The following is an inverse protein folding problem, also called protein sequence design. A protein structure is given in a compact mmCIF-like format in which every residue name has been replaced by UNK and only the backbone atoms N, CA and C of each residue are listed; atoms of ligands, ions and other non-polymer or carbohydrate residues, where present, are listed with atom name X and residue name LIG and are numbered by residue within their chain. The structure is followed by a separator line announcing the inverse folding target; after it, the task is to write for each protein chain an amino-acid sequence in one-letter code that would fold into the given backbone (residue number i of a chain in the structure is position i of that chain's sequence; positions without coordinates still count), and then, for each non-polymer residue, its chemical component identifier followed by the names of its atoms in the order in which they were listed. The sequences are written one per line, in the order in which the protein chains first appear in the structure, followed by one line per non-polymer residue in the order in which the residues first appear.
data_IF_300132828136
#
_entry.id   IF_300132828136
#
_cell.length_a   1.000
_cell.length_b   1.000
_cell.length_c   1.000
_cell.angle_alpha   90.00
_cell.angle_beta   90.00
_cell.angle_gamma   90.00
#
_symmetry.space_group_name_H-M   'P 1'
#
loop_
_entity.id
_entity.type
_entity.pdbx_description
1 polymer ?
#
# COMPACT_ATOMS: atom_id res chain seq x y z
N UNK A 1 -66.12 27.21 -2.89
CA UNK A 1 -65.48 28.66 -3.91
C UNK A 1 -64.96 28.56 -5.02
N UNK A 2 -65.22 28.05 -6.19
CA UNK A 2 -65.11 28.60 -6.77
C UNK A 2 -63.74 29.58 -6.98
N UNK A 3 -62.90 29.16 -7.99
CA UNK A 3 -62.51 29.46 -9.88
C UNK A 3 -61.06 29.98 -10.06
N UNK A 4 -60.38 29.32 -10.89
CA UNK A 4 -60.32 29.26 -12.28
C UNK A 4 -58.96 29.40 -12.66
N UNK A 5 -58.74 28.46 -13.77
CA UNK A 5 -57.59 28.27 -14.74
C UNK A 5 -57.20 29.54 -15.19
N UNK A 6 -56.16 29.63 -15.91
CA UNK A 6 -55.63 29.86 -17.07
C UNK A 6 -54.87 29.62 -17.46
N UNK A 7 -54.59 28.80 -19.00
CA UNK A 7 -53.65 28.24 -19.43
C UNK A 7 -53.54 29.01 -20.64
N UNK A 8 -52.33 29.61 -21.30
CA UNK A 8 -51.52 30.17 -22.45
C UNK A 8 -50.65 29.13 -23.26
N UNK A 9 -51.08 28.74 -24.49
CA UNK A 9 -50.92 28.09 -25.31
C UNK A 9 -50.04 28.93 -26.24
N UNK A 10 -48.73 29.31 -26.75
CA UNK A 10 -48.34 29.60 -28.31
C UNK A 10 -46.70 28.64 -28.12
N UNK A 11 -46.72 27.64 -29.14
CA UNK A 11 -47.04 27.40 -30.52
C UNK A 11 -45.44 28.17 -31.59
N UNK A 12 -44.56 27.23 -31.82
CA UNK A 12 -43.84 26.51 -33.11
C UNK A 12 -43.50 28.13 -33.66
N UNK A 13 -42.17 27.53 -34.21
CA UNK A 13 -41.59 27.71 -35.73
C UNK A 13 -40.22 26.89 -35.64
N UNK A 14 -40.84 25.87 -36.54
CA UNK A 14 -40.06 25.33 -37.77
C UNK A 14 -39.12 25.67 -38.31
N UNK A 15 -37.42 25.49 -38.70
CA UNK A 15 -37.04 25.83 -39.84
C UNK A 15 -35.90 24.71 -40.29
N UNK A 16 -36.43 24.24 -40.90
CA UNK A 16 -35.87 23.12 -41.61
C UNK A 16 -34.86 23.63 -42.55
N UNK A 17 -33.23 22.90 -42.81
CA UNK A 17 -32.35 23.35 -43.76
C UNK A 17 -31.80 21.58 -43.78
N UNK A 18 -31.98 21.11 -44.56
CA UNK A 18 -31.17 20.01 -45.60
C UNK A 18 -29.95 20.62 -46.37
N UNK A 19 -28.73 20.32 -46.49
CA UNK A 19 -28.56 19.63 -47.46
C UNK A 19 -26.72 19.31 -46.86
N UNK A 20 -25.72 18.78 -47.27
CA UNK A 20 -25.86 17.70 -48.20
C UNK A 20 -25.02 16.40 -48.30
N UNK A 21 -24.42 15.46 -48.72
CA UNK A 21 -24.10 14.58 -48.76
C UNK A 21 -22.62 14.30 -48.91
N UNK A 22 -21.93 13.53 -48.74
CA UNK A 22 -20.15 13.32 -48.66
C UNK A 22 -19.40 12.52 -47.58
N UNK A 23 -19.26 10.93 -47.94
CA UNK A 23 -18.54 9.95 -48.20
C UNK A 23 -18.02 9.65 -46.62
N UNK A 24 -17.90 8.64 -46.37
CA UNK A 24 -17.14 7.75 -45.95
C UNK A 24 -15.35 7.39 -45.47
N UNK A 25 -15.61 7.20 -44.21
CA UNK A 25 -14.33 6.92 -43.17
C UNK A 25 -14.85 6.39 -41.78
N UNK A 26 -14.61 5.37 -41.79
CA UNK A 26 -14.30 4.02 -40.44
C UNK A 26 -13.37 4.42 -40.11
N UNK A 27 -13.77 5.20 -39.16
CA UNK A 27 -12.14 5.51 -37.66
C UNK A 27 -13.20 5.11 -36.65
N UNK A 28 -12.77 4.06 -35.88
CA UNK A 28 -13.49 3.98 -34.53
C UNK A 28 -12.45 4.81 -33.63
N UNK A 29 -12.17 6.13 -33.29
CA UNK A 29 -11.57 6.87 -32.07
C UNK A 29 -11.98 6.34 -31.21
N UNK A 30 -11.68 6.06 -30.22
CA UNK A 30 -11.63 6.30 -28.69
C UNK A 30 -11.71 7.80 -28.79
N UNK A 31 -13.23 8.21 -28.30
CA UNK A 31 -13.31 9.43 -27.54
C UNK A 31 -13.01 9.46 -26.05
N UNK A 32 -11.86 9.84 -25.57
CA UNK A 32 -11.60 10.16 -24.45
C UNK A 32 -12.39 11.25 -24.30
N UNK A 33 -13.03 11.28 -22.75
CA UNK A 33 -13.16 12.22 -22.34
C UNK A 33 -12.45 13.39 -22.28
N UNK A 34 -13.01 14.85 -22.79
CA UNK A 34 -12.31 16.36 -22.81
C UNK A 34 -11.80 16.71 -21.68
N UNK A 35 -10.33 16.40 -21.95
CA UNK A 35 -9.99 17.23 -20.57
C UNK A 35 -10.00 18.90 -20.69
N UNK A 36 -11.61 19.11 -19.34
CA UNK A 36 -11.95 20.63 -19.58
C UNK A 36 -10.70 21.49 -19.64
N UNK A 37 -9.81 21.57 -18.35
CA UNK A 37 -8.72 22.16 -18.23
C UNK A 37 -7.27 21.99 -18.81
N UNK A 38 -7.04 20.82 -19.34
CA UNK A 38 -6.14 20.17 -19.61
C UNK A 38 -5.19 19.73 -18.93
N UNK A 39 -5.64 19.21 -17.43
CA UNK A 39 -5.27 18.15 -16.87
C UNK A 39 -6.08 17.05 -16.58
N UNK A 40 -5.21 16.12 -15.82
CA UNK A 40 -5.10 14.71 -15.99
C UNK A 40 -5.46 14.72 -14.55
N UNK A 41 -6.96 13.67 -15.07
CA UNK A 41 -7.71 13.67 -13.70
C UNK A 41 -7.17 12.27 -13.02
N UNK A 42 -7.06 12.28 -11.86
CA UNK A 42 -6.31 11.20 -11.00
C UNK A 42 -7.56 11.09 -9.47
N UNK A 43 -7.95 9.49 -9.51
CA UNK A 43 -8.51 9.04 -8.49
C UNK A 43 -7.14 8.50 -7.87
N UNK A 44 -6.91 8.79 -6.16
CA UNK A 44 -5.83 7.81 -5.67
C UNK A 44 -6.68 7.47 -4.47
N UNK A 45 -6.80 6.47 -4.31
CA UNK A 45 -7.24 5.15 -3.12
C UNK A 45 -6.35 4.97 -2.35
N UNK A 46 -6.14 5.13 -1.09
CA UNK A 46 -5.06 4.36 -0.38
C UNK A 46 -6.01 4.37 1.05
N UNK A 47 -4.71 4.11 2.13
CA UNK A 47 -4.69 3.45 3.32
C UNK A 47 -5.29 5.12 4.36
N UNK A 48 -5.71 4.99 5.56
CA UNK A 48 -5.79 6.19 6.27
C UNK A 48 -3.86 6.57 6.42
N UNK A 49 -3.68 7.89 6.80
CA UNK A 49 -2.31 7.65 6.52
C UNK A 49 -1.77 7.42 8.47
N UNK A 50 -2.92 7.47 9.32
CA UNK A 50 -2.49 7.13 10.43
C UNK A 50 -2.49 5.78 10.61
N UNK A 51 -2.76 4.87 9.71
CA UNK A 51 -2.30 3.63 9.99
C UNK A 51 -0.86 3.39 10.31
N UNK A 52 0.38 4.17 9.86
CA UNK A 52 1.50 4.40 10.22
C UNK A 52 2.57 4.92 9.77
N UNK A 53 3.85 5.01 10.12
CA UNK A 53 4.79 6.00 9.70
C UNK A 53 5.26 5.94 8.05
N UNK A 54 5.12 4.23 7.80
CA UNK A 54 5.46 4.61 6.08
C UNK A 54 3.93 5.03 5.21
N UNK A 55 2.82 4.77 5.82
CA UNK A 55 1.45 4.97 5.29
C UNK A 55 1.80 7.01 5.09
N UNK A 56 1.94 7.10 6.16
CA UNK A 56 2.17 8.89 6.17
C UNK A 56 2.71 9.45 5.06
N UNK A 57 4.20 8.55 5.10
CA UNK A 57 5.04 9.16 4.06
C UNK A 57 4.52 8.90 2.56
N UNK A 58 4.23 7.63 2.83
CA UNK A 58 3.31 7.29 1.02
C UNK A 58 2.34 8.40 0.53
N UNK A 59 1.38 8.71 1.33
CA UNK A 59 0.21 9.76 1.46
C UNK A 59 0.68 11.13 0.68
N UNK A 60 1.99 11.41 1.71
CA UNK A 60 2.64 12.62 1.52
C UNK A 60 2.92 12.65 0.00
N UNK A 61 3.94 11.56 -0.85
CA UNK A 61 4.65 11.49 -1.65
C UNK A 61 3.44 11.27 -2.55
N UNK A 62 2.34 10.38 -2.53
CA UNK A 62 1.21 10.61 -3.79
C UNK A 62 0.88 12.20 -3.67
N UNK A 63 0.41 13.21 -2.69
CA UNK A 63 0.04 14.22 -2.28
C UNK A 63 0.61 15.37 -2.83
N UNK A 64 2.33 15.56 -2.49
CA UNK A 64 3.18 16.74 -3.54
C UNK A 64 3.60 15.73 -4.92
N UNK A 65 3.40 14.55 -5.49
CA UNK A 65 3.30 14.38 -6.77
C UNK A 65 1.95 14.74 -8.03
N UNK A 66 1.51 14.38 -7.14
CA UNK A 66 -0.46 14.51 -7.86
C UNK A 66 -0.72 15.87 -7.51
N UNK A 67 -0.28 16.85 -8.31
CA UNK A 67 -0.99 18.61 -8.27
C UNK A 67 -1.36 18.93 -9.42
N UNK A 68 -1.96 20.54 -9.09
CA UNK A 68 -2.14 20.83 -10.61
C UNK A 68 -1.31 21.65 -11.31
N UNK A 69 0.12 21.86 -10.05
CA UNK A 69 1.23 22.34 -11.03
C UNK A 69 2.18 21.45 -11.61
N UNK A 70 1.95 20.53 -11.60
CA UNK A 70 2.32 18.75 -12.08
C UNK A 70 1.63 18.41 -13.55
N UNK A 71 0.37 18.81 -13.23
CA UNK A 71 -0.36 18.80 -14.34
C UNK A 71 -1.43 17.76 -14.19
N UNK A 72 -2.31 17.65 -12.71
CA UNK A 72 -2.99 16.74 -12.25
C UNK A 72 -4.10 17.32 -11.46
N UNK A 73 -5.14 16.67 -12.18
CA UNK A 73 -6.52 17.46 -10.88
C UNK A 73 -7.12 16.15 -10.23
N UNK A 74 -6.52 15.64 -8.85
CA UNK A 74 -6.06 14.52 -8.15
C UNK A 74 -7.71 14.88 -7.36
N UNK A 75 -7.96 13.65 -6.86
CA UNK A 75 -8.64 13.72 -5.89
C UNK A 75 -8.35 12.10 -4.73
N UNK A 76 -8.56 12.20 -3.51
CA UNK A 76 -8.19 11.63 -2.85
C UNK A 76 -8.96 10.89 -1.75
N UNK A 77 -9.36 9.64 -1.63
CA UNK A 77 -9.59 8.58 -0.76
C UNK A 77 -9.25 8.02 0.29
N UNK A 78 -9.16 7.87 1.49
CA UNK A 78 -8.59 7.18 2.47
C UNK A 78 -9.41 6.27 3.52
N UNK A 79 -9.13 4.99 3.79
CA UNK A 79 -9.68 4.21 4.63
C UNK A 79 -9.47 2.68 4.78
N UNK A 80 -9.05 2.28 6.16
CA UNK A 80 -8.68 0.79 6.43
C UNK A 80 -9.62 -0.42 6.19
N UNK A 81 -10.91 0.49 5.72
CA UNK A 81 -11.95 -0.86 5.44
C UNK A 81 -11.68 -1.10 3.45
N UNK A 82 -11.74 -2.18 3.26
CA UNK A 82 -11.90 -2.23 1.86
C UNK A 82 -13.30 -1.81 1.25
N UNK A 83 -14.14 -2.25 1.62
CA UNK A 83 -15.35 -1.87 1.26
C UNK A 83 -15.78 -0.55 0.89
N UNK A 84 -15.15 0.70 2.15
CA UNK A 84 -15.53 2.22 1.88
C UNK A 84 -14.11 2.19 0.63
N UNK A 85 -13.06 1.96 0.47
CA UNK A 85 -12.10 2.23 -0.44
C UNK A 85 -13.01 1.69 -1.86
N UNK A 86 -13.38 0.45 -2.34
CA UNK A 86 -13.90 -0.05 -3.22
C UNK A 86 -15.23 1.32 -3.67
N UNK A 87 -15.97 1.35 -2.87
CA UNK A 87 -17.13 2.57 -2.83
C UNK A 87 -16.44 3.64 -3.51
N UNK A 88 -15.20 4.05 -2.51
CA UNK A 88 -15.11 5.36 -3.16
C UNK A 88 -14.13 5.16 -4.96
N UNK A 89 -13.41 4.10 -5.23
CA UNK A 89 -12.77 3.91 -6.39
C UNK A 89 -14.11 4.14 -7.05
N UNK A 90 -15.05 3.34 -7.40
CA UNK A 90 -16.45 3.54 -7.98
C UNK A 90 -17.16 5.22 -8.09
N UNK A 91 -17.05 5.86 -7.48
CA UNK A 91 -17.43 7.13 -6.98
C UNK A 91 -16.74 7.75 -8.02
N UNK A 92 -15.10 7.53 -8.05
CA UNK A 92 -14.48 8.45 -9.07
C UNK A 92 -14.48 7.96 -10.00
N UNK A 93 -14.31 6.49 -10.39
CA UNK A 93 -14.82 6.45 -12.47
C UNK A 93 -16.10 7.06 -11.98
N UNK A 94 -16.82 6.70 -11.82
CA UNK A 94 -18.34 7.37 -12.34
C UNK A 94 -17.83 9.16 -12.27
N UNK A 95 -17.05 10.06 -11.94
CA UNK A 95 -16.75 11.20 -11.92
C UNK A 95 -16.16 11.62 -13.37
N UNK A 96 -15.46 10.43 -13.88
CA UNK A 96 -14.47 10.28 -15.31
C UNK A 96 -13.70 10.91 -14.89
N UNK A 97 -12.49 10.03 -14.22
CA UNK A 97 -11.23 10.13 -13.90
C UNK A 97 -10.67 9.45 -14.95
N UNK A 98 -9.30 10.00 -15.10
CA UNK A 98 -8.67 9.01 -16.21
C UNK A 98 -7.53 8.05 -15.70
N UNK A 99 -7.16 8.27 -14.58
CA UNK A 99 -6.50 7.02 -13.99
C UNK A 99 -7.07 7.03 -12.57
N UNK A 100 -7.18 5.61 -12.03
CA UNK A 100 -7.34 5.46 -10.83
C UNK A 100 -5.76 4.71 -10.23
N UNK A 101 -5.43 5.47 -9.11
CA UNK A 101 -3.93 4.61 -8.28
C UNK A 101 -4.61 3.90 -7.52
N UNK A 102 -4.12 2.56 -6.99
CA UNK A 102 -4.89 1.83 -6.12
C UNK A 102 -3.75 1.05 -4.93
N UNK A 103 -3.73 1.80 -3.64
CA UNK A 103 -2.81 0.78 -2.97
C UNK A 103 -4.78 0.07 -1.72
N UNK A 104 -4.65 -1.33 -2.17
CA UNK A 104 -5.64 -2.11 -1.46
C UNK A 104 -5.75 -2.37 -0.09
N UNK A 105 -6.88 -1.66 1.24
CA UNK A 105 -6.45 -2.57 2.23
C UNK A 105 -6.79 -3.86 2.33
N UNK A 106 -7.22 -4.86 1.23
CA UNK A 106 -7.74 -6.27 0.93
C UNK A 106 -7.06 -6.29 0.22
N UNK A 107 -6.33 -7.50 -0.37
CA UNK A 107 -6.24 -8.08 -1.92
C UNK A 107 -7.78 -8.50 -2.48
N UNK A 108 -8.35 -8.91 -2.10
CA UNK A 108 -9.58 -9.40 -2.57
C UNK A 108 -10.59 -8.17 -2.99
N UNK A 109 -11.78 -8.71 -3.66
CA UNK A 109 -13.14 -7.52 -3.99
C UNK A 109 -13.04 -6.30 -4.89
N UNK A 110 -11.96 -6.91 -5.78
CA UNK A 110 -11.37 -5.12 -6.84
C UNK A 110 -12.28 -5.87 -7.86
N UNK A 111 -12.54 -6.90 -8.75
CA UNK A 111 -12.62 -7.58 -9.70
C UNK A 111 -14.30 -6.62 -10.73
N UNK A 112 -14.88 -6.36 -10.14
CA UNK A 112 -16.12 -5.70 -10.44
C UNK A 112 -15.75 -4.22 -10.66
N UNK A 113 -14.63 -3.79 -9.55
CA UNK A 113 -14.24 -2.17 -9.89
C UNK A 113 -13.09 -2.15 -10.95
N UNK A 114 -12.53 -3.10 -11.01
CA UNK A 114 -11.69 -2.89 -12.13
C UNK A 114 -12.51 -3.28 -13.59
N UNK A 115 -13.30 -3.90 -13.81
CA UNK A 115 -14.17 -4.16 -14.67
C UNK A 115 -14.84 -2.85 -15.17
N UNK A 116 -15.25 -1.71 -13.85
CA UNK A 116 -16.14 -0.47 -14.48
C UNK A 116 -14.87 0.38 -14.62
N UNK A 117 -13.72 0.74 -14.22
CA UNK A 117 -13.10 0.96 -14.87
C UNK A 117 -12.44 0.77 -16.27
N UNK A 118 -12.39 -0.39 -16.45
CA UNK A 118 -12.14 -1.01 -18.10
C UNK A 118 -13.19 0.03 -19.13
N UNK A 119 -14.34 -0.78 -18.48
CA UNK A 119 -15.73 0.25 -19.23
C UNK A 119 -16.40 1.58 -19.56
N UNK A 120 -15.44 2.47 -18.33
CA UNK A 120 -15.65 4.09 -18.30
C UNK A 120 -14.25 4.37 -19.36
N UNK A 121 -13.59 3.24 -19.80
CA UNK A 121 -12.11 3.63 -20.30
C UNK A 121 -10.86 4.21 -18.81
N UNK A 122 -11.22 4.21 -18.00
CA UNK A 122 -10.09 4.80 -16.48
C UNK A 122 -8.89 4.00 -16.63
N UNK A 123 -7.87 4.16 -16.92
CA UNK A 123 -7.00 3.56 -16.63
C UNK A 123 -6.45 3.09 -14.87
N UNK A 124 -6.05 2.16 -14.62
CA UNK A 124 -5.85 1.35 -13.03
C UNK A 124 -4.08 1.09 -12.60
N UNK A 125 -3.95 1.68 -12.06
CA UNK A 125 -2.04 1.69 -11.67
C UNK A 125 -2.09 1.15 -10.16
N UNK A 126 -1.91 -0.07 -10.09
CA UNK A 126 -1.56 -0.71 -8.33
C UNK A 126 -0.33 0.17 -8.01
N UNK A 127 -0.28 0.50 -6.86
CA UNK A 127 0.45 0.73 -5.97
C UNK A 127 1.21 -0.01 -4.89
N UNK A 128 2.17 0.11 -4.52
CA UNK A 128 2.58 -0.49 -2.70
C UNK A 128 2.20 -1.92 -2.47
N UNK A 129 0.71 -2.25 -2.96
CA UNK A 129 0.30 -3.58 -2.24
C UNK A 129 0.07 -4.08 -3.81
N UNK A 130 -0.29 -4.80 -3.86
CA UNK A 130 -0.55 -5.85 -4.95
C UNK A 130 -2.32 -6.42 -4.83
N UNK A 131 -3.07 -6.88 -5.39
CA UNK A 131 -4.10 -7.55 -5.20
C UNK A 131 -4.51 -8.83 -6.16
N UNK A 132 -5.32 -9.91 -5.99
CA UNK A 132 -5.97 -10.83 -6.57
C UNK A 132 -6.91 -10.03 -7.13
N UNK A 133 -6.54 -10.28 -8.37
CA UNK A 133 -7.47 -9.69 -9.96
C UNK A 133 -6.27 -9.62 -10.76
N UNK A 134 -7.43 -10.12 -12.30
CA UNK A 134 -6.51 -10.46 -13.11
C UNK A 134 -5.93 -9.08 -13.89
N UNK A 135 -4.60 -9.48 -14.79
CA UNK A 135 -3.36 -8.56 -14.64
C UNK A 135 -4.25 -7.73 -15.84
N UNK A 136 -5.25 -8.03 -16.75
CA UNK A 136 -5.57 -7.72 -18.06
C UNK A 136 -6.18 -6.14 -17.52
N UNK A 137 -6.77 -6.18 -16.11
CA UNK A 137 -7.59 -5.06 -15.78
C UNK A 137 -6.97 -4.37 -15.12
N UNK A 138 -6.01 -4.15 -15.01
CA UNK A 138 -4.83 -2.87 -15.14
C UNK A 138 -3.77 -2.71 -15.79
N UNK A 139 -3.45 -1.46 -15.95
CA UNK A 139 -2.47 -1.10 -16.68
C UNK A 139 -0.98 -1.19 -16.44
N UNK A 140 -0.84 -0.71 -15.00
CA UNK A 140 0.70 -1.31 -14.93
C UNK A 140 0.66 -0.88 -13.00
N UNK A 141 1.32 -1.78 -12.71
CA UNK A 141 1.85 -2.01 -10.65
C UNK A 141 3.06 -1.50 -10.56
N UNK A 142 3.19 -0.63 -9.20
CA UNK A 142 4.51 -0.17 -8.84
C UNK A 142 4.28 -0.96 -7.06
N UNK A 143 5.12 -1.69 -7.00
CA UNK A 143 4.64 -2.55 -5.89
C UNK A 143 6.00 -3.05 -5.31
N UNK A 144 5.97 -3.31 -3.76
CA UNK A 144 7.35 -4.17 -3.15
C UNK A 144 6.83 -5.72 -3.33
N UNK A 145 7.74 -6.33 -3.35
CA UNK A 145 8.18 -7.48 -3.25
C UNK A 145 7.85 -8.14 -2.19
N UNK A 146 6.85 -8.11 -1.10
CA UNK A 146 6.49 -8.36 0.41
C UNK A 146 7.01 -9.72 0.55
N UNK A 147 6.44 -10.78 -0.16
CA UNK A 147 7.38 -11.87 -0.37
C UNK A 147 8.87 -12.40 -0.18
N UNK A 148 9.19 -11.52 -0.49
CA UNK A 148 11.01 -11.29 -0.78
C UNK A 148 11.39 -10.31 0.51
N UNK A 149 10.32 -9.72 0.49
CA UNK A 149 11.05 -8.66 2.21
C UNK A 149 10.90 -10.03 3.65
N UNK A 150 9.64 -10.47 3.42
CA UNK A 150 9.48 -11.70 4.45
C UNK A 150 10.85 -12.47 4.13
N UNK A 151 10.97 -13.71 3.22
CA UNK A 151 12.57 -13.96 2.70
C UNK A 151 13.67 -13.57 3.31
N UNK A 152 13.86 -12.04 3.27
CA UNK A 152 15.08 -11.51 3.27
C UNK A 152 15.06 -11.59 5.20
N UNK A 153 14.43 -11.44 5.51
CA UNK A 153 14.27 -11.26 7.32
C UNK A 153 14.29 -12.58 7.69
N UNK A 154 13.57 -13.54 7.14
CA UNK A 154 13.36 -14.70 7.65
C UNK A 154 15.39 -15.39 7.49
N UNK A 155 15.58 -15.16 6.46
CA UNK A 155 17.16 -15.69 6.07
C UNK A 155 17.95 -14.84 7.05
N UNK A 156 17.83 -13.58 7.09
CA UNK A 156 19.15 -12.95 7.89
C UNK A 156 18.36 -13.72 9.43
N UNK A 157 17.81 -13.86 10.19
CA UNK A 157 17.43 -14.41 11.58
C UNK A 157 18.13 -16.08 11.71
N UNK A 158 18.27 -16.59 10.68
CA UNK A 158 18.54 -18.30 10.01
C UNK A 158 19.93 -17.56 11.06
N UNK A 159 20.51 -16.68 9.84
CA UNK A 159 22.07 -16.77 10.20
C UNK A 159 22.52 -15.88 11.27
N UNK A 160 21.51 -15.88 12.41
CA UNK A 160 21.56 -15.70 13.58
C UNK A 160 22.15 -16.94 14.46
N UNK A 161 22.04 -18.16 13.80
CA UNK A 161 22.82 -19.44 14.28
C UNK A 161 22.22 -19.94 15.68
N UNK A 162 20.96 -19.62 16.23
CA UNK A 162 20.64 -19.63 17.63
C UNK A 162 20.47 -20.89 17.95
N UNK A 163 20.38 -21.35 18.65
CA UNK A 163 20.03 -22.58 19.52
C UNK A 163 18.25 -23.30 19.38
N UNK A 164 17.84 -21.96 19.76
CA UNK A 164 16.03 -21.98 19.80
C UNK A 164 15.71 -20.77 19.12
N UNK A 165 14.77 -20.63 18.45
CA UNK A 165 14.17 -19.67 17.89
C UNK A 165 12.38 -19.94 18.00
N UNK A 166 12.27 -18.79 19.49
CA UNK A 166 10.66 -18.97 20.09
C UNK A 166 10.59 -17.74 20.01
N UNK A 167 9.48 -17.45 18.63
CA UNK A 167 9.00 -16.63 18.42
C UNK A 167 7.93 -15.86 18.39
N UNK A 168 7.44 -14.57 18.89
CA UNK A 168 6.25 -13.91 18.82
C UNK A 168 6.31 -13.12 17.87
N UNK A 169 5.74 -13.67 16.67
CA UNK A 169 4.96 -12.96 15.31
C UNK A 169 4.00 -12.14 15.78
N UNK A 170 3.99 -10.70 15.17
CA UNK A 170 3.02 -9.72 15.46
C UNK A 170 2.43 -9.21 14.13
N UNK A 171 1.34 -9.59 13.30
CA UNK A 171 0.89 -9.74 12.22
C UNK A 171 0.22 -8.22 11.79
N UNK A 172 1.01 -7.73 10.47
CA UNK A 172 -0.48 -6.33 10.37
C UNK A 172 -2.02 -6.82 9.94
N UNK A 173 -2.74 -5.93 9.40
CA UNK A 173 -3.89 -5.75 8.80
C UNK A 173 -4.03 -7.10 7.91
N UNK A 174 -5.07 -8.46 8.45
CA UNK A 174 -4.90 -9.44 7.62
C UNK A 174 -5.89 -9.81 6.32
N UNK A 175 -5.10 -9.71 5.30
CA UNK A 175 -5.42 -9.72 4.19
C UNK A 175 -4.57 -8.80 3.28
N UNK A 176 -3.79 -7.87 3.89
CA UNK A 176 -3.44 -7.57 2.95
C UNK A 176 -2.42 -7.98 2.37
N UNK A 177 -1.60 -7.48 0.95
CA UNK A 177 -0.40 -8.18 0.97
C UNK A 177 0.79 -8.03 1.42
N UNK A 178 1.30 -6.93 2.71
CA UNK A 178 2.18 -7.20 3.39
C UNK A 178 2.29 -8.52 3.85
N UNK A 179 1.38 -8.14 4.81
CA UNK A 179 0.99 -9.30 5.76
C UNK A 179 0.90 -11.14 5.15
N UNK A 180 0.28 -11.12 4.12
CA UNK A 180 0.40 -12.09 3.51
C UNK A 180 1.66 -12.64 2.97
N UNK A 181 2.67 -11.50 2.55
CA UNK A 181 3.79 -11.97 2.01
C UNK A 181 4.59 -12.32 3.24
N UNK A 182 4.54 -11.10 4.55
CA UNK A 182 5.73 -11.44 5.05
C UNK A 182 5.14 -12.64 5.95
N UNK A 183 4.58 -12.90 6.62
CA UNK A 183 4.14 -14.28 7.28
C UNK A 183 4.30 -15.46 6.37
N UNK A 184 4.14 -15.31 5.14
CA UNK A 184 4.30 -16.68 4.87
C UNK A 184 5.85 -17.34 4.81
N UNK A 185 6.44 -16.33 4.59
CA UNK A 185 8.22 -16.54 5.01
C UNK A 185 8.35 -16.97 6.49
N UNK A 186 7.76 -16.58 7.40
CA UNK A 186 7.99 -17.05 9.26
C UNK A 186 7.29 -18.37 8.82
N UNK A 187 6.11 -18.56 8.50
CA UNK A 187 5.03 -19.67 8.87
C UNK A 187 5.90 -20.62 7.92
N UNK A 188 6.88 -21.08 6.88
CA UNK A 188 7.41 -21.88 6.14
C UNK A 188 8.29 -22.40 6.83
N UNK A 189 9.21 -21.03 7.46
CA UNK A 189 10.59 -21.51 8.33
C UNK A 189 10.05 -22.11 9.47
N UNK A 190 9.39 -22.07 10.36
CA UNK A 190 8.64 -22.55 11.29
C UNK A 190 7.75 -24.15 11.02
N UNK A 191 7.54 -24.23 9.90
CA UNK A 191 7.13 -25.11 9.39
C UNK A 191 8.43 -26.72 9.25
N UNK A 192 8.99 -25.74 8.75
CA UNK A 192 10.43 -26.65 8.07
C UNK A 192 11.71 -27.18 8.89
N UNK A 193 11.41 -25.81 9.82
CA UNK A 193 12.68 -26.51 10.90
C UNK A 193 12.32 -26.13 12.24
N UNK A 194 12.44 -27.57 12.87
CA UNK A 194 12.02 -27.90 14.46
C UNK A 194 12.81 -27.25 15.62
N UNK A 195 13.42 -25.92 15.06
CA UNK A 195 14.23 -24.87 16.01
C UNK A 195 13.56 -24.32 16.51
N UNK A 196 12.49 -23.41 15.48
CA UNK A 196 11.72 -22.66 15.64
C UNK A 196 10.12 -22.77 15.55
N UNK A 197 9.97 -22.57 16.75
CA UNK A 197 8.68 -22.18 17.52
C UNK A 197 8.07 -21.18 17.51
N UNK A 198 6.29 -21.29 17.35
CA UNK A 198 5.36 -20.21 17.10
C UNK A 198 5.16 -20.12 18.28
N UNK A 199 5.52 -19.39 18.91
CA UNK A 199 5.22 -19.09 20.72
C UNK A 199 3.67 -18.14 20.81
N UNK A 200 3.58 -17.27 19.47
CA UNK A 200 2.55 -16.46 19.45
C UNK A 200 2.49 -15.99 18.10
N UNK A 201 1.39 -15.96 17.72
CA UNK A 201 1.30 -15.03 15.89
C UNK A 201 -0.18 -14.79 16.07
N UNK A 202 0.11 -13.20 16.33
CA UNK A 202 -1.79 -12.32 16.49
C UNK A 202 -1.13 -11.35 15.26
N UNK A 203 -2.13 -10.91 15.01
CA UNK A 203 -2.69 -9.70 14.21
C UNK A 203 -2.91 -8.68 15.43
N UNK A 204 -2.01 -7.01 15.04
CA UNK A 204 -2.07 -5.79 15.92
C UNK A 204 -2.63 -4.85 14.82
N UNK A 205 -2.74 -5.44 13.46
CA UNK A 205 -3.42 -4.49 12.24
C UNK A 205 -2.67 -2.92 12.32
N UNK A 206 -1.17 -3.02 12.57
CA UNK A 206 -0.21 -2.11 12.18
C UNK A 206 -0.37 -1.33 13.57
N UNK A 207 -1.07 -1.79 14.34
CA UNK A 207 -1.19 -0.67 15.67
C UNK A 207 -0.12 -1.12 16.63
N UNK A 208 0.81 -0.18 17.13
CA UNK A 208 1.71 -0.13 18.28
C UNK A 208 1.05 -0.60 19.67
N UNK A 209 -0.21 -0.32 20.35
CA UNK A 209 -0.78 -0.29 21.16
C UNK A 209 -1.58 -1.58 21.09
N UNK A 210 -1.58 -2.65 20.31
CA UNK A 210 -2.30 -3.40 20.15
C UNK A 210 -0.89 -4.73 20.03
N UNK A 211 -0.20 -3.94 20.13
CA UNK A 211 1.44 -5.07 19.38
C UNK A 211 2.31 -4.75 21.12
N UNK A 212 1.91 -3.89 21.85
CA UNK A 212 1.94 -4.12 23.19
C UNK A 212 1.41 -4.83 23.93
N UNK A 213 0.31 -4.42 23.80
CA UNK A 213 -0.59 -5.78 24.70
C UNK A 213 -0.60 -7.04 24.56
N UNK A 214 0.07 -7.48 23.29
CA UNK A 214 0.68 -8.78 22.67
C UNK A 214 1.65 -9.54 23.39
N UNK A 215 2.41 -8.13 23.34
CA UNK A 215 4.06 -9.00 23.92
C UNK A 215 3.69 -9.21 25.58
N UNK A 216 2.74 -8.01 25.94
CA UNK A 216 2.56 -8.04 27.62
C UNK A 216 1.52 -9.19 27.85
N UNK A 217 0.70 -9.76 26.88
CA UNK A 217 0.03 -11.34 27.23
C UNK A 217 0.51 -12.22 27.44
N UNK A 218 1.77 -12.44 26.42
CA UNK A 218 2.43 -13.58 26.60
C UNK A 218 3.85 -13.46 27.66
N UNK A 219 4.21 -12.05 28.13
CA UNK A 219 4.77 -12.05 29.65
C UNK A 219 4.29 -12.49 30.79
N UNK A 220 3.05 -12.43 30.57
CA UNK A 220 2.23 -12.59 31.84
C UNK A 220 1.52 -13.88 31.79
N UNK A 221 1.44 -14.42 30.41
CA UNK A 221 1.38 -15.94 30.33
C UNK A 221 2.36 -16.58 30.73
N UNK A 222 3.84 -16.00 31.16
CA UNK A 222 5.00 -16.64 31.76
C UNK A 222 5.42 -17.31 30.06
N UNK A 223 5.35 -16.95 29.47
CA UNK A 223 5.94 -17.55 27.72
C UNK A 223 7.35 -17.30 28.04
N UNK A 224 7.94 -18.32 27.15
CA UNK A 224 9.11 -18.35 26.74
C UNK A 224 9.74 -17.40 25.01
N UNK A 225 10.21 -16.83 25.12
CA UNK A 225 10.49 -16.28 23.56
C UNK A 225 11.71 -15.15 23.49
N UNK A 226 12.58 -15.59 22.69
CA UNK A 226 14.06 -14.61 21.88
C UNK A 226 13.67 -14.21 21.01
N UNK A 227 12.72 -14.14 20.22
CA UNK A 227 13.16 -13.71 18.98
C UNK A 227 11.10 -12.59 18.71
N UNK A 228 11.10 -11.32 18.62
CA UNK A 228 10.27 -10.48 18.33
C UNK A 228 10.10 -10.40 16.98
N UNK A 229 9.28 -10.96 16.09
CA UNK A 229 9.00 -11.02 14.55
C UNK A 229 7.63 -9.92 14.60
N UNK A 230 8.05 -8.15 14.02
CA UNK A 230 7.28 -7.51 13.71
C UNK A 230 6.72 -7.42 12.29
N UNK A 231 5.54 -7.43 11.59
CA UNK A 231 6.01 -6.81 10.32
C UNK A 231 5.79 -5.30 9.94
N UNK A 232 5.65 -4.93 11.22
CA UNK A 232 5.91 -3.26 10.88
C UNK A 232 6.71 -2.66 11.92
N UNK A 233 7.46 -1.37 12.39
CA UNK A 233 8.39 -0.85 12.82
C UNK A 233 7.16 -0.12 14.49
N UNK A 234 6.07 0.45 14.03
CA UNK A 234 5.25 1.34 15.05
C UNK A 234 4.65 -0.54 15.64
N UNK A 235 4.56 -1.43 15.23
CA UNK A 235 4.33 -2.58 15.52
C UNK A 235 5.40 -3.46 17.04
N UNK A 236 6.23 -3.20 16.25
CA UNK A 236 8.14 -3.49 16.84
C UNK A 236 8.18 -2.78 18.12
N UNK A 237 7.80 -0.94 17.79
CA UNK A 237 8.11 -0.27 18.86
C UNK A 237 6.97 -0.78 20.01
N UNK A 238 6.10 -1.14 19.76
CA UNK A 238 4.72 -1.61 20.75
C UNK A 238 5.85 -2.33 21.44
N UNK A 239 5.81 -3.20 21.42
CA UNK A 239 6.61 -4.59 21.27
C UNK A 239 7.78 -4.03 22.28
N UNK A 240 8.78 -3.28 22.05
CA UNK A 240 9.44 -3.09 23.07
C UNK A 240 9.38 -2.38 24.09
N UNK A 241 8.59 -1.56 23.89
CA UNK A 241 7.40 -1.03 25.01
C UNK A 241 7.32 -1.93 26.39
N UNK A 242 6.11 -3.04 25.91
CA UNK A 242 6.24 -4.13 26.94
C UNK A 242 7.59 -4.47 27.29
N UNK A 243 8.52 -5.19 26.36
CA UNK A 243 9.62 -6.07 26.94
C UNK A 243 10.43 -4.70 27.81
N UNK A 244 10.95 -3.17 27.60
CA UNK A 244 11.14 -2.35 28.35
C UNK A 244 10.53 -2.34 30.10
N UNK A 245 8.90 -2.38 30.07
CA UNK A 245 8.03 -1.87 30.89
C UNK A 245 8.00 -3.31 32.14
N UNK A 246 9.15 -4.55 31.84
CA UNK A 246 9.01 -6.06 32.56
C UNK A 246 10.73 -6.10 32.56
N UNK A 247 11.30 -5.13 32.31
CA UNK A 247 12.85 -4.89 32.82
C UNK A 247 13.37 -5.86 31.74
N UNK A 248 13.17 -6.88 30.30
CA UNK A 248 13.53 -7.69 29.67
C UNK A 248 14.30 -7.12 28.59
N UNK A 249 15.66 -7.85 28.79
CA UNK A 249 16.64 -6.89 27.63
C UNK A 249 16.48 -7.74 26.41
N UNK A 250 16.86 -6.25 25.17
CA UNK A 250 16.58 -6.76 23.90
C UNK A 250 17.95 -6.36 23.03
N UNK A 251 17.68 -6.62 21.92
CA UNK A 251 18.51 -6.07 20.92
C UNK A 251 20.32 -6.71 20.40
N UNK A 252 21.17 -6.11 20.27
CA UNK A 252 22.49 -6.90 20.02
C UNK A 252 22.87 -7.83 20.77
N UNK A 253 23.39 -9.13 20.98
CA UNK A 253 23.52 -9.55 22.42
C UNK A 253 23.02 -9.63 23.81
N UNK A 254 21.20 -9.32 23.55
CA UNK A 254 20.66 -9.29 24.30
C UNK A 254 19.72 -10.82 24.74
N UNK A 255 18.33 -10.76 25.32
CA UNK A 255 18.01 -11.55 26.21
C UNK A 255 17.02 -12.19 24.42
N UNK A 256 16.39 -10.87 23.55
CA UNK A 256 15.48 -10.44 22.86
C UNK A 256 15.58 -9.98 21.30
N UNK A 257 15.57 -10.76 20.04
CA UNK A 257 15.73 -10.42 18.96
C UNK A 257 14.74 -9.28 18.72
N UNK A 258 14.83 -7.85 18.03
CA UNK A 258 14.02 -7.01 17.76
C UNK A 258 13.89 -7.08 16.28
N UNK A 259 12.76 -7.18 15.36
CA UNK A 259 12.89 -7.29 13.81
C UNK A 259 11.70 -6.09 13.62
N UNK A 260 11.81 -5.37 12.56
CA UNK A 260 10.57 -4.27 11.97
C UNK A 260 10.99 -4.19 10.11
N UNK A 261 10.02 -3.63 9.98
CA UNK A 261 9.77 -3.21 8.89
C UNK A 261 9.54 -1.59 8.59
N UNK A 262 9.80 -1.05 7.49
CA UNK A 262 9.22 -0.21 6.90
C UNK A 262 10.84 0.82 6.96
N UNK A 263 11.54 0.44 7.57
CA UNK A 263 12.89 1.24 7.38
C UNK A 263 12.18 3.33 8.28
N UNK A 264 11.33 3.47 9.08
CA UNK A 264 11.01 4.43 10.07
C UNK A 264 12.82 4.75 10.56
N UNK A 265 13.36 6.28 10.39
CA UNK A 265 14.10 6.71 10.90
C UNK A 265 14.18 6.68 12.57
N UNK A 266 13.31 6.45 13.66
CA UNK A 266 13.55 5.92 14.46
C UNK A 266 14.05 4.45 15.00
N UNK A 267 13.38 3.51 13.86
CA UNK A 267 13.89 2.17 14.04
C UNK A 267 15.08 1.93 13.15
N UNK A 268 15.38 2.61 12.27
CA UNK A 268 17.04 2.71 11.89
C UNK A 268 17.74 3.50 13.13
N UNK A 269 17.52 4.29 13.41
CA UNK A 269 18.26 5.01 14.81
C UNK A 269 18.70 3.46 15.67
N UNK A 270 17.65 2.87 16.09
CA UNK A 270 17.81 1.96 17.22
C UNK A 270 18.48 0.72 16.82
N UNK A 271 18.64 0.23 15.09
CA UNK A 271 19.96 -0.58 14.72
C UNK A 271 21.03 0.40 14.90
N UNK A 272 21.30 1.28 14.88
CA UNK A 272 22.50 2.02 15.02
C UNK A 272 22.90 1.78 16.14
N UNK A 273 22.22 2.26 17.34
CA UNK A 273 22.06 1.93 18.68
C UNK A 273 22.39 0.80 19.30
N UNK A 274 22.09 -0.20 18.47
CA UNK A 274 22.35 -1.73 18.33
C UNK A 274 20.97 -2.25 20.11
N UNK A 275 19.91 -1.58 20.06
CA UNK A 275 18.61 -1.90 20.36
C UNK A 275 17.80 -2.80 19.75
N UNK A 276 17.58 -2.40 18.17
CA UNK A 276 16.64 -3.23 17.58
C UNK A 276 18.19 -4.37 16.95
N UNK A 277 17.66 -5.42 16.05
CA UNK A 277 18.74 -6.55 15.48
C UNK A 277 18.53 -6.12 14.01
N UNK A 278 17.20 -5.91 13.30
CA UNK A 278 16.82 -6.19 11.89
C UNK A 278 15.61 -5.34 11.61
N UNK A 279 15.67 -4.08 10.14
CA UNK A 279 14.20 -3.37 9.52
C UNK A 279 14.99 -4.37 8.23
N UNK A 280 13.37 -4.35 8.01
CA UNK A 280 13.30 -4.60 6.19
C UNK A 280 12.65 -3.65 5.67
N UNK A 281 13.55 -2.97 4.59
CA UNK A 281 13.03 -1.76 3.54
C UNK A 281 12.02 -2.00 3.27
N UNK A 282 10.54 -1.32 3.02
CA UNK A 282 9.68 -1.31 2.50
C UNK A 282 9.45 0.80 2.12
N UNK A 283 9.85 0.79 0.15
CA UNK A 283 9.46 1.83 0.50
C UNK A 283 8.53 2.79 -0.25
N UNK A 284 8.08 3.52 0.30
CA UNK A 284 6.82 4.73 0.51
C UNK A 284 7.02 5.41 -0.81
N UNK A 285 7.94 5.78 -1.57
CA UNK A 285 8.40 6.81 -2.74
C UNK A 285 7.97 5.79 -4.18
N UNK A 286 6.78 5.49 -4.50
CA UNK A 286 5.75 5.15 -5.82
C UNK A 286 5.77 6.53 -6.80
N UNK A 287 5.34 7.38 -6.28
CA UNK A 287 4.88 8.18 -6.71
C UNK A 287 5.27 8.95 -8.41
N UNK A 288 6.43 9.12 -8.04
CA UNK A 288 7.49 9.59 -8.98
C UNK A 288 7.64 8.73 -10.80
N UNK A 289 7.58 7.03 -10.02
CA UNK A 289 7.57 6.49 -11.13
C UNK A 289 6.10 6.11 -11.47
N UNK A 290 4.73 6.32 -11.17
CA UNK A 290 3.98 6.61 -11.48
C UNK A 290 3.49 7.18 -12.46
N UNK A 291 4.05 8.39 -12.01
CA UNK A 291 4.00 9.49 -12.47
C UNK A 291 4.80 9.56 -14.13
N UNK A 292 5.75 8.67 -13.92
CA UNK A 292 6.39 8.59 -15.12
C UNK A 292 5.38 7.59 -15.90
N UNK A 293 5.17 6.49 -15.70
CA UNK A 293 4.32 5.94 -15.85
C UNK A 293 3.03 6.42 -16.78
N UNK A 294 2.02 7.10 -16.46
CA UNK A 294 1.27 8.17 -16.72
C UNK A 294 2.07 8.49 -18.08
N UNK A 295 3.00 9.27 -17.85
CA UNK A 295 3.47 10.05 -18.81
C UNK A 295 3.71 9.41 -19.98
N UNK A 296 4.18 8.25 -20.18
CA UNK A 296 4.36 6.99 -21.27
C UNK A 296 2.58 6.56 -21.74
N UNK A 297 2.20 6.64 -20.76
CA UNK A 297 0.58 6.26 -21.54
C UNK A 297 -0.18 7.21 -22.10
N UNK A 298 0.18 8.51 -21.69
CA UNK A 298 -0.75 9.75 -22.16
C UNK A 298 0.36 10.01 -23.52
N UNK A 299 1.40 9.63 -23.87
CA UNK A 299 2.40 9.20 -24.96
C UNK A 299 1.75 8.82 -26.04
N UNK A 300 0.81 7.82 -26.05
CA UNK A 300 0.54 6.78 -26.32
C UNK A 300 2.04 5.24 -26.47
N UNK A 301 3.11 5.31 -25.44
CA UNK A 301 4.02 5.02 -25.49
C UNK A 301 4.09 3.22 -24.70
N UNK A 302 4.39 2.10 -25.51
CA UNK A 302 4.31 1.00 -24.55
C UNK A 302 5.10 1.20 -23.88
N UNK A 303 4.58 0.64 -22.43
CA UNK A 303 5.71 0.36 -21.01
C UNK A 303 6.58 -0.94 -21.36
N UNK A 304 7.69 -1.09 -21.27
CA UNK A 304 8.99 -1.61 -21.30
C UNK A 304 8.46 -2.58 -20.47
N UNK A 305 7.79 -2.73 -18.86
CA UNK A 305 7.34 -3.53 -18.10
C UNK A 305 6.22 -2.89 -17.42
N UNK A 306 5.06 -4.14 -17.61
CA UNK A 306 3.55 -3.78 -16.59
C UNK A 306 4.08 -3.46 -15.49
N UNK A 307 4.68 -4.59 -14.76
CA UNK A 307 5.06 -4.48 -13.18
C UNK A 307 6.22 -3.91 -12.56
N UNK A 308 6.50 -3.04 -12.27
CA UNK A 308 7.80 -2.36 -11.54
C UNK A 308 7.96 -2.97 -10.05
N UNK A 309 8.76 -3.74 -9.74
CA UNK A 309 8.98 -3.82 -8.35
C UNK A 309 10.02 -2.79 -8.02
N UNK A 310 10.06 -1.97 -6.70
CA UNK A 310 10.64 -1.24 -6.28
C UNK A 310 11.79 -2.02 -5.68
N UNK A 311 13.24 -1.99 -6.04
CA UNK A 311 14.39 -2.06 -4.95
C UNK A 311 14.34 -2.12 -3.64
N UNK A 312 14.19 -2.79 -2.32
CA UNK A 312 14.05 -2.87 -1.24
C UNK A 312 15.64 -3.68 -0.47
N UNK A 313 15.74 -3.36 0.32
CA UNK A 313 17.07 -4.06 1.33
C UNK A 313 16.16 -4.33 2.62
N UNK A 314 16.93 -5.41 3.26
CA UNK A 314 17.33 -5.18 4.72
C UNK A 314 18.53 -4.61 5.76
N UNK A 315 17.93 -4.02 6.37
CA UNK A 315 19.36 -3.56 7.43
C UNK A 315 19.34 -4.36 9.19
N UNK A 316 20.78 -4.22 8.92
CA UNK A 316 21.49 -4.95 10.27
C UNK A 316 21.60 -4.17 11.07
N UNK A 317 21.72 -4.28 12.37
CA UNK A 317 22.51 -3.22 13.48
C UNK A 317 24.00 -3.55 13.52
N UNK A 318 24.61 -4.57 12.58
CA UNK A 318 26.05 -4.26 12.68
C UNK A 318 27.07 -3.46 11.64
N UNK A 319 25.64 -3.70 10.47
CA UNK A 319 26.38 -2.87 9.68
C UNK A 319 25.51 -1.58 8.54
N UNK A 320 24.57 -1.26 9.67
CA UNK A 320 23.90 -0.38 9.44
C UNK A 320 25.17 1.14 9.66
N UNK A 321 24.59 2.61 8.60
CA UNK A 321 25.59 3.24 8.98
C UNK A 321 24.37 4.97 8.84
N UNK A 322 24.99 6.01 9.39
CA UNK A 322 24.10 6.60 9.69
C UNK A 322 23.73 7.78 7.93
N UNK A 323 24.52 7.07 7.13
CA UNK A 323 24.58 7.84 5.43
C UNK A 323 23.23 6.85 5.27
N UNK A 324 22.73 5.44 5.39
CA UNK A 324 21.74 5.01 5.35
C UNK A 324 20.88 5.01 6.03
N UNK A 325 20.30 5.54 7.13
CA UNK A 325 19.37 6.08 7.76
C UNK A 325 19.07 7.72 7.14
N UNK A 326 19.92 8.63 6.92
CA UNK A 326 19.55 9.57 6.18
C UNK A 326 19.27 9.26 4.39
N UNK A 327 19.27 8.27 3.88
CA UNK A 327 19.17 7.75 2.76
C UNK A 327 17.97 6.94 2.56
N UNK A 328 17.87 6.45 3.58
CA UNK A 328 16.45 5.37 3.04
C UNK A 328 15.33 5.68 4.90
N UNK A 329 15.66 6.43 5.23
CA UNK A 329 14.74 6.81 6.73
C UNK A 329 13.61 7.77 6.42
N UNK A 330 12.42 6.90 6.37
CA UNK A 330 11.27 7.37 6.59
C UNK A 330 10.53 8.22 7.65
#
# INVERSE_FOLDING_TARGET
MKKKLLAVLMAATMVVGLVGCGSTGKDAGSQGASKDNGLIRVGVINNDPSESGYRTANVNDMKNTFTKENGYDAQFAYSLKNDEQIEAAQNMIQSGIDYLLLSAADTSGWDTVLKDAQDAGTQVILFDRTIDADESLYAASVVSDMAKEGETAVNWLADQNLDEYNIIHIQGTMGSAAQIGRTAAMDKKVKEDSKWNMVVQQTASWDATTAQQIVQGAIDAGKKFNVIYAENDDMAKGAVAALEANNISHGVGKDVIIMGYDCNKYALKNLLDKTWNYDGQCNPFQASTIQDIIKKLENGETLDQKVVIMEEKGFDAETITQEDIDTYGI
#
